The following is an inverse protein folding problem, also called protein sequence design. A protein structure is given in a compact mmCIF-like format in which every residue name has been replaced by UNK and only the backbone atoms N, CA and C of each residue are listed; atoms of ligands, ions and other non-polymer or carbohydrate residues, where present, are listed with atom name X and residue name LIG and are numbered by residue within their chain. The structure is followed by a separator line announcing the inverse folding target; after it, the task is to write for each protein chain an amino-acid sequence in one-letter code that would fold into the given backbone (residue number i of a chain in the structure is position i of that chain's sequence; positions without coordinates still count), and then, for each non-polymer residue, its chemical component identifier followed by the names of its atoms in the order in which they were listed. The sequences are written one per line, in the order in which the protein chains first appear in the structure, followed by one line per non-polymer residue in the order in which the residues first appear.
data_IF_407093761943
#
_entry.id   IF_407093761943
#
_cell.length_a   1.000
_cell.length_b   1.000
_cell.length_c   1.000
_cell.angle_alpha   90.00
_cell.angle_beta   90.00
_cell.angle_gamma   90.00
#
_symmetry.space_group_name_H-M   'P 1'
#
loop_
_entity.id
_entity.type
_entity.pdbx_description
1 polymer ?
#
# COMPACT_ATOMS: atom_id res chain seq x y z
N UNK A 1 -23.27 -0.14 -10.35
CA UNK A 1 -24.08 -0.53 -9.07
C UNK A 1 -23.09 0.14 -8.23
N UNK A 2 -23.29 1.12 -7.35
CA UNK A 2 -22.22 1.25 -6.40
C UNK A 2 -22.14 0.07 -5.28
N UNK A 3 -21.31 -0.31 -5.29
CA UNK A 3 -20.49 -1.18 -4.35
C UNK A 3 -20.51 -0.36 -3.15
N UNK A 4 -21.81 -0.65 -2.40
CA UNK A 4 -21.92 -0.67 -0.63
C UNK A 4 -20.67 -1.32 -0.84
N UNK A 5 -19.52 -0.83 0.19
CA UNK A 5 -18.56 -0.92 0.81
C UNK A 5 -18.67 -1.78 1.84
N UNK A 6 -19.07 -3.23 2.15
CA UNK A 6 -19.39 -3.76 3.47
C UNK A 6 -18.67 -2.93 4.69
N UNK A 7 -19.26 -2.09 5.10
CA UNK A 7 -18.26 -1.46 6.12
C UNK A 7 -17.41 -2.59 7.48
N UNK A 8 -18.50 -3.38 7.62
CA UNK A 8 -17.58 -4.29 9.27
C UNK A 8 -16.80 -5.21 7.45
N UNK A 9 -16.56 -5.64 6.47
CA UNK A 9 -15.46 -5.72 5.62
C UNK A 9 -14.47 -5.30 5.92
N UNK A 10 -14.46 -3.84 5.62
CA UNK A 10 -13.41 -2.41 5.27
C UNK A 10 -12.89 -2.25 6.41
N UNK A 11 -13.50 -2.72 8.11
CA UNK A 11 -13.36 -2.71 9.16
C UNK A 11 -12.19 -3.45 9.42
N UNK A 12 -12.57 -4.67 9.06
CA UNK A 12 -11.79 -5.96 9.37
C UNK A 12 -10.55 -6.51 8.22
N UNK A 13 -10.41 -5.79 7.19
CA UNK A 13 -9.80 -6.53 5.93
C UNK A 13 -9.21 -4.87 4.89
N UNK A 14 -9.12 -3.59 5.62
CA UNK A 14 -8.95 -2.52 5.19
C UNK A 14 -8.22 -1.95 3.83
N UNK A 15 -7.77 -3.10 3.47
CA UNK A 15 -6.84 -3.13 2.52
C UNK A 15 -7.32 -3.37 1.28
N UNK A 16 -8.75 -3.93 1.27
CA UNK A 16 -9.62 -4.30 0.13
C UNK A 16 -9.78 -3.14 -0.10
N UNK A 17 -9.73 -1.72 0.43
CA UNK A 17 -10.33 -0.51 -0.10
C UNK A 17 -9.13 0.39 -0.31
N UNK A 18 -7.81 -0.31 0.47
CA UNK A 18 -7.02 0.77 0.42
C UNK A 18 -6.96 2.10 -0.73
N UNK A 19 -6.38 3.04 -0.65
CA UNK A 19 -6.00 4.47 -1.56
C UNK A 19 -4.98 3.65 -2.39
N UNK A 20 -5.20 3.96 -3.47
CA UNK A 20 -3.98 4.03 -4.02
C UNK A 20 -2.39 5.00 -3.41
N UNK A 21 -1.10 4.72 -4.09
CA UNK A 21 0.26 5.10 -3.03
C UNK A 21 -0.11 5.16 -1.60
N UNK A 22 -0.88 4.83 -0.83
CA UNK A 22 -0.97 4.46 0.17
C UNK A 22 0.28 2.98 0.80
N UNK A 23 0.74 3.18 1.88
CA UNK A 23 2.17 2.65 2.54
C UNK A 23 1.67 1.11 3.55
N UNK A 24 1.61 0.52 3.67
CA UNK A 24 1.21 -0.81 4.37
C UNK A 24 2.28 -1.31 4.83
N UNK A 25 2.27 -2.47 5.67
CA UNK A 25 2.68 -3.34 5.93
C UNK A 25 1.48 -4.47 6.40
N UNK A 26 1.98 -6.21 5.54
CA UNK A 26 0.91 -6.93 4.90
C UNK A 26 1.98 -7.95 5.04
N UNK A 27 1.32 -9.25 5.36
CA UNK A 27 1.37 -10.94 5.75
C UNK A 27 0.20 -11.65 4.89
N UNK A 28 0.82 -12.31 3.99
CA UNK A 28 -0.16 -13.16 3.35
C UNK A 28 0.69 -14.46 2.25
N UNK A 29 0.57 -14.50 1.37
CA UNK A 29 1.07 -15.46 0.07
C UNK A 29 1.21 -15.18 -1.24
N UNK A 30 2.54 -15.46 -1.62
CA UNK A 30 2.96 -15.15 -2.93
C UNK A 30 1.71 -16.04 -4.33
N UNK A 31 2.04 -15.36 -5.20
CA UNK A 31 0.94 -16.05 -6.55
C UNK A 31 0.85 -17.63 -6.62
N UNK A 32 2.36 -18.47 -6.49
CA UNK A 32 2.46 -19.54 -6.33
C UNK A 32 1.66 -20.34 -5.34
N UNK A 33 1.34 -19.40 -4.27
CA UNK A 33 0.37 -20.01 -2.89
C UNK A 33 1.60 -20.61 -2.03
N UNK A 34 2.39 -21.18 -2.50
CA UNK A 34 3.33 -22.41 -1.81
C UNK A 34 4.19 -21.12 -0.88
N UNK A 35 4.72 -20.32 -0.79
CA UNK A 35 5.56 -19.30 0.10
C UNK A 35 4.58 -18.55 0.32
N UNK A 36 4.89 -17.88 1.44
CA UNK A 36 4.38 -17.05 2.41
C UNK A 36 5.22 -15.43 2.51
N UNK A 37 4.57 -14.00 2.46
CA UNK A 37 5.60 -13.40 3.16
C UNK A 37 4.84 -12.75 4.04
N UNK A 38 5.78 -12.33 5.20
CA UNK A 38 5.13 -11.56 6.35
C UNK A 38 5.97 -10.14 6.54
N UNK A 39 4.86 -9.70 7.41
CA UNK A 39 5.36 -8.05 7.33
C UNK A 39 6.18 -7.25 6.37
N UNK A 40 5.71 -7.44 4.87
CA UNK A 40 6.92 -6.75 4.53
C UNK A 40 5.99 -5.28 3.97
N UNK A 41 6.88 -4.40 3.68
CA UNK A 41 6.83 -3.27 3.20
C UNK A 41 6.02 -3.52 1.79
N UNK A 42 4.55 -2.78 1.37
CA UNK A 42 3.88 -2.65 0.51
C UNK A 42 3.58 -1.43 -0.08
N UNK A 43 3.69 -0.81 -1.13
CA UNK A 43 2.99 0.59 -1.88
C UNK A 43 1.43 0.10 -2.40
N UNK A 44 0.75 0.71 -2.57
CA UNK A 44 -0.83 0.39 -3.59
C UNK A 44 -0.49 0.91 -4.79
N UNK A 45 -0.27 0.02 -6.06
CA UNK A 45 0.08 1.05 -7.29
C UNK A 45 -1.70 1.93 -7.53
N UNK A 46 -0.98 3.09 -8.45
CA UNK A 46 -2.62 3.78 -9.06
C UNK A 46 -2.80 2.48 -10.06
N UNK A 47 -4.13 2.83 -9.98
CA UNK A 47 -5.13 2.30 -10.40
C UNK A 47 -4.83 2.45 -12.52
N UNK A 48 -4.34 3.48 -12.95
CA UNK A 48 -4.42 3.88 -14.18
C UNK A 48 -3.27 2.61 -14.89
N UNK A 49 -1.78 2.29 -13.77
CA UNK A 49 -1.24 1.13 -14.34
C UNK A 49 -1.69 -0.17 -14.29
N UNK A 50 -2.50 -0.20 -13.93
CA UNK A 50 -3.05 -1.75 -13.52
C UNK A 50 -4.26 -2.17 -13.98
N UNK A 51 -5.16 -1.15 -15.24
CA UNK A 51 -6.06 -1.33 -15.76
C UNK A 51 -7.00 -1.36 -14.60
N UNK A 52 -7.09 -0.61 -13.98
CA UNK A 52 -8.27 -0.74 -12.78
C UNK A 52 -8.32 -1.88 -11.52
N UNK A 53 -7.43 -2.61 -11.58
CA UNK A 53 -6.86 -3.78 -10.59
C UNK A 53 -6.45 -3.11 -9.71
N UNK A 54 -6.87 -3.07 -8.41
CA UNK A 54 -6.08 -2.86 -6.91
C UNK A 54 -5.20 -4.03 -7.00
N UNK A 55 -3.71 -3.65 -7.03
CA UNK A 55 -2.29 -4.22 -6.47
C UNK A 55 -1.57 -3.90 -5.99
N UNK A 56 -0.73 -4.49 -4.65
CA UNK A 56 0.21 -3.93 -3.83
C UNK A 56 1.38 -4.35 -4.52
N UNK A 57 2.57 -3.38 -4.71
CA UNK A 57 4.44 -3.85 -4.80
C UNK A 57 4.90 -3.75 -3.44
N UNK A 58 5.54 -4.63 -3.07
CA UNK A 58 6.51 -5.05 -2.26
C UNK A 58 7.69 -4.06 -2.50
N UNK A 59 8.04 -3.30 -1.10
CA UNK A 59 9.06 -2.71 -1.28
C UNK A 59 10.12 -3.11 -0.54
N UNK A 60 9.81 -3.98 0.62
CA UNK A 60 10.61 -4.33 1.66
C UNK A 60 10.50 -5.31 2.42
N UNK A 61 11.52 -6.29 2.94
CA UNK A 61 12.37 -7.27 3.14
C UNK A 61 12.22 -8.21 1.85
N UNK A 62 11.32 -8.76 1.06
CA UNK A 62 10.99 -10.00 0.13
C UNK A 62 12.36 -10.01 -0.84
N UNK A 63 12.37 -8.87 -1.38
CA UNK A 63 13.04 -9.16 -2.97
C UNK A 63 14.29 -8.63 -2.75
N UNK A 64 15.40 -8.84 -2.68
CA UNK A 64 17.14 -8.69 -2.76
C UNK A 64 17.65 -8.66 -4.14
N UNK A 65 15.98 -8.64 -5.14
CA UNK A 65 16.34 -9.03 -6.57
C UNK A 65 15.64 -7.64 -7.14
N UNK A 66 16.78 -7.30 -8.12
CA UNK A 66 16.56 -5.75 -8.56
C UNK A 66 15.46 -5.77 -9.78
N UNK A 67 14.58 -6.73 -10.11
CA UNK A 67 14.32 -6.69 -11.20
C UNK A 67 12.89 -6.71 -10.83
N UNK A 68 12.22 -5.09 -11.32
CA UNK A 68 10.66 -5.07 -11.24
C UNK A 68 9.85 -5.66 -11.75
N UNK A 69 9.88 -6.49 -13.11
CA UNK A 69 9.13 -7.06 -13.48
C UNK A 69 9.18 -8.61 -13.10
N UNK A 70 9.76 -8.69 -11.75
CA UNK A 70 9.43 -9.99 -11.04
C UNK A 70 8.08 -9.90 -10.50
N UNK A 71 7.15 -11.19 -11.20
CA UNK A 71 5.47 -11.09 -10.60
C UNK A 71 5.54 -11.07 -9.22
N UNK A 72 6.66 -11.65 -8.30
CA UNK A 72 6.37 -12.21 -6.98
C UNK A 72 6.28 -11.20 -6.63
N UNK A 73 6.42 -9.54 -7.08
CA UNK A 73 6.25 -8.42 -6.50
C UNK A 73 4.87 -7.79 -5.99
N UNK A 74 3.93 -8.61 -7.11
CA UNK A 74 2.56 -7.99 -7.23
C UNK A 74 1.81 -8.65 -5.98
N UNK A 75 0.89 -7.94 -5.15
CA UNK A 75 0.27 -8.67 -4.32
C UNK A 75 -0.62 -8.73 -4.77
N UNK A 76 -2.09 -9.31 -4.79
CA UNK A 76 -3.31 -9.08 -5.04
C UNK A 76 -3.69 -9.10 -3.92
N UNK A 77 -4.80 -8.22 -3.70
CA UNK A 77 -5.29 -7.85 -2.17
C UNK A 77 -6.34 -9.47 -1.61
N UNK A 78 -6.43 -10.33 -2.57
CA UNK A 78 -7.06 -11.17 -1.76
C UNK A 78 -5.91 -12.68 -1.25
N UNK A 79 -4.61 -12.05 -1.43
CA UNK A 79 -3.54 -12.81 -0.90
C UNK A 79 -3.06 -12.07 0.51
N UNK A 80 -3.59 -11.50 0.88
CA UNK A 80 -3.10 -10.56 2.50
C UNK A 80 -3.96 -11.09 3.08
N UNK A 81 -3.05 -12.28 4.17
CA UNK A 81 -4.41 -12.17 5.16
C UNK A 81 -4.28 -11.40 6.32
N UNK A 82 -3.35 -10.50 6.52
CA UNK A 82 -2.81 -9.37 7.74
C UNK A 82 -2.69 -8.21 6.78
N UNK A 83 -3.21 -7.00 7.45
CA UNK A 83 -2.16 -5.42 6.52
C UNK A 83 -2.47 -4.29 7.73
N UNK A 84 -1.95 -3.55 7.83
CA UNK A 84 -1.83 -2.70 8.69
C UNK A 84 -0.98 -1.31 7.45
N UNK A 85 -2.11 -0.13 7.49
CA UNK A 85 -2.15 0.83 6.64
C UNK A 85 -0.58 1.64 7.40
N UNK A 86 0.38 2.69 7.18
CA UNK A 86 1.22 2.99 7.44
C UNK A 86 0.98 4.48 7.21
N UNK A 87 1.23 5.32 8.18
CA UNK A 87 1.12 6.71 7.89
C UNK A 87 2.64 7.11 8.35
N UNK A 88 3.08 8.18 7.33
CA UNK A 88 4.36 8.93 7.41
C UNK A 88 4.08 9.91 8.43
N UNK A 89 4.98 10.64 9.05
CA UNK A 89 4.68 11.36 10.02
C UNK A 89 5.96 12.24 9.90
N UNK A 90 5.48 13.66 10.50
CA UNK A 90 6.87 14.19 10.58
C UNK A 90 7.67 13.76 11.74
N UNK A 91 9.27 13.67 11.78
CA UNK A 91 10.13 13.35 12.46
C UNK A 91 10.19 13.89 13.99
N UNK A 92 9.83 15.07 13.65
CA UNK A 92 9.77 16.12 15.00
C UNK A 92 8.62 16.49 15.22
N UNK A 93 7.68 16.23 14.68
CA UNK A 93 6.56 16.36 15.02
C UNK A 93 5.15 15.40 14.64
N UNK A 94 5.39 13.81 15.82
CA UNK A 94 5.13 12.70 15.51
C UNK A 94 3.68 12.83 15.18
N UNK A 95 2.64 13.67 15.76
CA UNK A 95 0.87 14.00 16.38
C UNK A 95 0.94 14.51 14.70
N UNK A 96 1.80 14.92 13.48
CA UNK A 96 1.25 15.25 12.61
C UNK A 96 1.82 14.43 11.63
N UNK A 97 0.90 13.64 11.05
CA UNK A 97 0.71 12.64 9.90
C UNK A 97 0.21 13.18 8.55
N UNK A 98 0.97 13.32 7.64
CA UNK A 98 0.56 13.23 6.18
C UNK A 98 -0.43 12.59 5.35
N UNK A 99 -1.13 13.16 4.64
CA UNK A 99 -1.70 11.75 3.77
C UNK A 99 -1.24 12.09 2.13
N UNK A 100 -1.69 11.45 1.57
CA UNK A 100 -1.06 11.62 -0.20
C UNK A 100 -1.13 12.87 -0.77
N UNK A 101 -2.37 13.25 0.05
CA UNK A 101 -3.00 14.85 -1.07
C UNK A 101 -2.86 15.77 -0.47
N UNK A 102 -1.91 15.40 0.96
CA UNK A 102 -1.16 16.93 1.65
C UNK A 102 0.41 16.93 1.28
N UNK A 103 0.44 15.99 0.62
CA UNK A 103 2.60 16.10 0.19
C UNK A 103 2.59 17.02 -0.95
N UNK A 104 1.79 17.47 -2.11
CA UNK A 104 1.45 18.89 -2.57
C UNK A 104 2.09 20.06 -2.17
N UNK A 105 1.77 20.24 -0.59
CA UNK A 105 1.96 21.17 -0.08
C UNK A 105 2.88 21.56 0.68
N UNK A 106 3.82 20.68 0.64
CA UNK A 106 5.13 20.43 1.22
C UNK A 106 6.07 20.93 -0.21
N UNK A 107 5.99 20.58 -1.28
CA UNK A 107 7.01 20.41 -2.79
C UNK A 107 6.51 21.87 -3.00
N UNK A 108 5.59 22.23 -2.27
CA UNK A 108 4.90 24.03 -3.16
C UNK A 108 5.19 25.08 -2.06
N UNK A 109 5.36 24.78 -0.76
CA UNK A 109 6.24 25.93 0.24
C UNK A 109 7.17 26.21 0.47
N UNK A 110 8.28 25.23 0.27
CA UNK A 110 9.96 25.88 0.52
C UNK A 110 10.23 27.13 -0.38
N UNK A 111 9.35 27.85 -1.02
CA UNK A 111 9.96 28.69 -2.10
C UNK A 111 9.75 30.07 -1.72
N UNK A 112 8.78 30.56 -0.84
CA UNK A 112 8.66 31.84 0.19
C UNK A 112 8.00 31.94 1.31
N UNK A 113 9.40 31.84 1.86
CA UNK A 113 9.20 33.23 3.42
C UNK A 113 10.70 32.81 4.02
#
# INVERSE_FOLDING_TARGET
MSEAVNLELAVRMPWLVAEPESIWVITGTYRSGKDRFTDCLAMVLPLEITDGHRLFQLIHPAIVDTDPANPDRLIAPNRITHGRRLVLVHAEEPRTAYWADEQDLIDRGEDHA
#
